data_IF_028351438057
#
_entry.id   IF_028351438057
#
_cell.length_a   1.000
_cell.length_b   1.000
_cell.length_c   1.000
_cell.angle_alpha   90.00
_cell.angle_beta   90.00
_cell.angle_gamma   90.00
#
_symmetry.space_group_name_H-M   'P 1'
#
loop_
_entity.id
_entity.type
_entity.pdbx_description
1 polymer ?
2 branched ?
3 non-polymer ?
4 water ?
#
# COMPACT_ATOMS: atom_id res chain seq x y z
N UNK A 1 -10.67 21.45 -11.89
CA UNK A 1 -11.33 20.22 -11.36
C UNK A 1 -10.55 19.68 -10.16
N UNK A 2 -11.16 19.37 -9.00
CA UNK A 2 -12.15 20.18 -8.26
C UNK A 2 -13.41 19.47 -7.75
N UNK A 3 -14.13 18.69 -8.56
CA UNK A 3 -15.39 18.05 -8.05
C UNK A 3 -15.21 16.65 -7.42
N UNK A 4 -14.17 15.93 -7.82
CA UNK A 4 -13.93 14.55 -7.36
C UNK A 4 -12.57 14.50 -6.67
N UNK A 5 -12.37 13.46 -5.85
CA UNK A 5 -11.17 13.34 -5.00
C UNK A 5 -9.86 13.26 -5.80
N UNK A 6 -9.82 12.37 -6.79
CA UNK A 6 -8.66 12.19 -7.64
C UNK A 6 -8.28 13.43 -8.46
N UNK A 7 -9.26 14.14 -9.01
CA UNK A 7 -8.98 15.37 -9.74
C UNK A 7 -8.40 16.41 -8.81
N UNK A 8 -8.96 16.53 -7.62
CA UNK A 8 -8.55 17.58 -6.70
C UNK A 8 -7.11 17.35 -6.24
N UNK A 9 -6.81 16.11 -5.88
CA UNK A 9 -5.43 15.73 -5.53
C UNK A 9 -4.50 15.99 -6.70
N UNK A 10 -4.98 15.74 -7.92
CA UNK A 10 -4.20 15.96 -9.14
C UNK A 10 -3.74 17.43 -9.35
N UNK A 11 -4.59 18.40 -8.94
CA UNK A 11 -4.21 19.83 -8.92
C UNK A 11 -2.90 20.05 -8.22
N UNK A 12 -2.61 19.30 -7.16
CA UNK A 12 -1.36 19.53 -6.44
C UNK A 12 -0.33 18.42 -6.68
N UNK A 13 -0.44 17.76 -7.84
CA UNK A 13 0.54 16.75 -8.26
C UNK A 13 0.39 15.35 -7.70
N UNK A 14 -0.70 15.07 -6.99
CA UNK A 14 -0.84 13.80 -6.29
C UNK A 14 -2.01 13.00 -6.81
N UNK A 15 -2.18 11.80 -6.27
CA UNK A 15 -3.31 10.95 -6.61
C UNK A 15 -4.22 10.70 -5.40
N UNK A 16 -5.46 10.32 -5.68
CA UNK A 16 -6.33 9.78 -4.64
C UNK A 16 -6.88 8.40 -5.04
N UNK A 17 -6.51 7.37 -4.28
CA UNK A 17 -6.72 6.00 -4.72
C UNK A 17 -7.70 5.20 -3.89
N UNK A 18 -7.99 4.00 -4.39
CA UNK A 18 -8.76 3.05 -3.63
C UNK A 18 -8.26 1.66 -3.88
N UNK A 19 -8.59 0.77 -2.96
CA UNK A 19 -8.48 -0.68 -3.10
C UNK A 19 -9.68 -1.20 -3.89
N UNK A 20 -9.42 -2.10 -4.82
CA UNK A 20 -10.46 -2.75 -5.60
C UNK A 20 -10.47 -4.28 -5.36
N UNK A 21 -11.67 -4.81 -5.12
CA UNK A 21 -11.92 -6.25 -5.04
C UNK A 21 -12.64 -6.69 -6.31
N UNK A 22 -12.01 -7.57 -7.09
CA UNK A 22 -12.56 -8.04 -8.37
C UNK A 22 -14.00 -8.58 -8.22
N UNK A 23 -14.26 -9.31 -7.14
CA UNK A 23 -15.58 -9.81 -6.81
C UNK A 23 -16.76 -8.83 -6.73
N UNK A 24 -16.47 -7.53 -6.74
CA UNK A 24 -17.48 -6.46 -6.64
C UNK A 24 -17.68 -5.70 -7.95
N UNK A 25 -16.88 -6.03 -8.97
CA UNK A 25 -16.97 -5.34 -10.24
C UNK A 25 -18.28 -5.58 -11.04
N UNK A 26 -19.11 -6.55 -10.67
CA UNK A 26 -20.44 -6.69 -11.28
C UNK A 26 -21.56 -5.91 -10.58
N UNK A 27 -21.18 -5.02 -9.65
CA UNK A 27 -22.10 -4.17 -8.88
C UNK A 27 -21.97 -2.72 -9.42
N UNK A 28 -23.00 -2.21 -10.09
CA UNK A 28 -22.83 -0.95 -10.82
C UNK A 28 -22.70 0.27 -9.88
N UNK A 29 -23.25 0.16 -8.68
CA UNK A 29 -23.15 1.22 -7.71
C UNK A 29 -21.71 1.36 -7.22
N UNK A 30 -21.05 0.21 -7.06
CA UNK A 30 -19.62 0.15 -6.67
C UNK A 30 -18.72 0.80 -7.72
N UNK A 31 -18.87 0.37 -8.97
CA UNK A 31 -18.02 0.83 -10.09
C UNK A 31 -18.32 2.27 -10.52
N UNK A 32 -19.54 2.74 -10.27
CA UNK A 32 -19.87 4.12 -10.57
C UNK A 32 -19.08 5.10 -9.70
N UNK A 33 -19.19 4.93 -8.38
CA UNK A 33 -18.38 5.70 -7.43
C UNK A 33 -16.89 5.50 -7.68
N UNK A 34 -16.45 4.25 -7.71
CA UNK A 34 -15.01 3.95 -7.87
C UNK A 34 -14.47 4.63 -9.10
N UNK A 35 -15.15 4.42 -10.21
CA UNK A 35 -14.73 4.99 -11.47
C UNK A 35 -14.68 6.50 -11.41
N UNK A 36 -15.73 7.10 -10.85
CA UNK A 36 -15.85 8.56 -10.78
C UNK A 36 -14.80 9.26 -9.89
N UNK A 37 -14.55 8.72 -8.68
CA UNK A 37 -13.79 9.47 -7.64
C UNK A 37 -12.25 9.31 -7.62
N UNK A 38 -11.76 8.13 -7.99
CA UNK A 38 -10.38 7.77 -7.77
C UNK A 38 -9.60 7.71 -9.07
N UNK A 39 -8.34 8.14 -9.04
CA UNK A 39 -7.39 7.97 -10.15
C UNK A 39 -6.24 7.00 -9.90
N UNK A 40 -6.37 6.18 -8.86
CA UNK A 40 -5.38 5.13 -8.56
C UNK A 40 -6.07 3.89 -7.97
N UNK A 41 -5.59 2.73 -8.37
CA UNK A 41 -6.22 1.48 -7.95
C UNK A 41 -5.16 0.55 -7.40
N UNK A 42 -5.45 0.00 -6.23
CA UNK A 42 -4.69 -1.14 -5.71
C UNK A 42 -5.61 -2.32 -5.74
N UNK A 43 -5.08 -3.52 -5.98
CA UNK A 43 -5.91 -4.76 -5.94
C UNK A 43 -5.84 -5.24 -4.53
N UNK A 44 -7.01 -5.39 -3.90
CA UNK A 44 -7.05 -5.73 -2.49
C UNK A 44 -6.47 -7.13 -2.19
N UNK A 45 -6.58 -8.06 -3.13
CA UNK A 45 -6.13 -9.45 -2.93
C UNK A 45 -5.47 -10.12 -4.10
N UNK A 46 -5.74 -9.63 -5.30
CA UNK A 46 -5.48 -10.38 -6.54
C UNK A 46 -4.01 -10.40 -6.97
N UNK A 47 -3.13 -9.62 -6.31
CA UNK A 47 -1.67 -9.69 -6.59
C UNK A 47 -0.84 -10.24 -5.40
N UNK A 48 -1.54 -10.73 -4.37
CA UNK A 48 -0.89 -11.39 -3.23
C UNK A 48 -0.15 -12.62 -3.74
N UNK A 49 0.78 -13.16 -2.98
CA UNK A 49 1.63 -14.25 -3.50
C UNK A 49 0.82 -15.50 -3.88
N UNK A 50 -0.09 -15.89 -3.01
CA UNK A 50 -0.92 -17.06 -3.26
C UNK A 50 -1.94 -16.88 -4.42
N UNK A 51 -2.19 -15.64 -4.82
CA UNK A 51 -3.08 -15.37 -5.96
C UNK A 51 -2.34 -15.41 -7.32
N UNK A 52 -1.05 -15.16 -7.30
CA UNK A 52 -0.26 -15.08 -8.52
C UNK A 52 0.62 -16.30 -8.75
N UNK A 53 1.05 -16.95 -7.67
CA UNK A 53 1.82 -18.19 -7.78
C UNK A 53 1.29 -19.28 -6.82
N UNK A 54 0.08 -19.78 -7.03
CA UNK A 54 -0.50 -20.76 -6.09
C UNK A 54 0.14 -22.13 -6.25
N UNK A 55 0.76 -22.36 -7.41
CA UNK A 55 1.52 -23.58 -7.66
C UNK A 55 2.97 -23.28 -7.99
N UNK A 56 3.88 -23.98 -7.35
CA UNK A 56 5.29 -23.69 -7.56
C UNK A 56 5.66 -23.66 -9.04
N UNK A 57 6.08 -22.49 -9.50
CA UNK A 57 6.56 -22.33 -10.84
C UNK A 57 5.51 -22.02 -11.88
N UNK A 58 4.21 -22.06 -11.54
CA UNK A 58 3.14 -21.69 -12.47
C UNK A 58 2.37 -20.50 -11.96
N UNK A 59 2.29 -19.46 -12.78
CA UNK A 59 1.63 -18.21 -12.40
C UNK A 59 0.21 -18.18 -12.91
N UNK A 60 -0.59 -17.35 -12.26
CA UNK A 60 -2.00 -17.20 -12.51
C UNK A 60 -2.32 -15.70 -12.38
N UNK A 61 -2.58 -15.05 -13.52
CA UNK A 61 -2.79 -13.61 -13.52
C UNK A 61 -4.24 -13.16 -13.79
N UNK A 62 -5.21 -14.07 -13.83
CA UNK A 62 -6.61 -13.76 -14.25
C UNK A 62 -7.31 -12.69 -13.43
N UNK A 63 -7.45 -12.96 -12.12
CA UNK A 63 -8.06 -12.01 -11.22
C UNK A 63 -7.21 -10.70 -11.16
N UNK A 64 -5.89 -10.87 -11.14
CA UNK A 64 -4.95 -9.79 -11.22
C UNK A 64 -5.28 -8.91 -12.41
N UNK A 65 -5.35 -9.53 -13.59
CA UNK A 65 -5.55 -8.79 -14.86
C UNK A 65 -6.93 -8.15 -14.97
N UNK A 66 -7.90 -8.72 -14.29
CA UNK A 66 -9.23 -8.18 -14.34
C UNK A 66 -9.24 -6.82 -13.60
N UNK A 67 -8.49 -6.75 -12.50
CA UNK A 67 -8.36 -5.50 -11.76
C UNK A 67 -7.46 -4.54 -12.54
N UNK A 68 -6.31 -5.02 -13.04
CA UNK A 68 -5.40 -4.18 -13.85
C UNK A 68 -6.18 -3.56 -15.02
N UNK A 69 -6.93 -4.40 -15.74
CA UNK A 69 -7.68 -3.91 -16.91
C UNK A 69 -8.82 -2.95 -16.61
N UNK A 70 -9.54 -3.16 -15.52
CA UNK A 70 -10.62 -2.24 -15.10
C UNK A 70 -10.04 -0.87 -14.78
N UNK A 71 -8.90 -0.86 -14.09
CA UNK A 71 -8.26 0.41 -13.69
C UNK A 71 -7.85 1.21 -14.92
N UNK A 72 -7.10 0.57 -15.81
CA UNK A 72 -6.62 1.19 -17.06
C UNK A 72 -7.76 1.72 -17.96
N UNK A 73 -8.77 0.88 -18.15
CA UNK A 73 -9.95 1.24 -18.93
C UNK A 73 -10.73 2.41 -18.36
N UNK A 74 -10.62 2.67 -17.05
CA UNK A 74 -11.30 3.83 -16.43
C UNK A 74 -10.33 4.93 -15.99
N UNK A 75 -9.14 4.91 -16.58
CA UNK A 75 -8.20 6.01 -16.49
C UNK A 75 -7.41 6.15 -15.21
N UNK A 76 -7.25 5.08 -14.42
CA UNK A 76 -6.41 5.15 -13.22
C UNK A 76 -5.09 4.47 -13.48
N UNK A 77 -4.11 4.81 -12.64
CA UNK A 77 -2.83 4.11 -12.49
C UNK A 77 -2.99 2.97 -11.48
N UNK A 78 -1.96 2.15 -11.30
CA UNK A 78 -2.06 0.98 -10.43
C UNK A 78 -0.89 0.93 -9.47
N UNK A 79 -1.18 0.55 -8.23
CA UNK A 79 -0.14 0.13 -7.29
C UNK A 79 -0.20 -1.37 -7.19
N UNK A 80 0.96 -2.00 -7.29
CA UNK A 80 1.09 -3.43 -7.04
C UNK A 80 1.29 -3.78 -5.57
N UNK A 81 0.54 -4.79 -5.13
CA UNK A 81 0.42 -5.21 -3.73
C UNK A 81 0.18 -6.73 -3.75
N UNK A 82 1.14 -7.58 -3.39
CA UNK A 82 2.49 -7.25 -2.91
C UNK A 82 3.41 -8.45 -3.20
N UNK A 83 4.71 -8.21 -3.33
CA UNK A 83 5.64 -9.21 -3.88
C UNK A 83 6.32 -10.16 -2.87
N UNK A 84 6.59 -9.70 -1.64
CA UNK A 84 7.27 -10.55 -0.66
C UNK A 84 6.73 -10.29 0.74
N UNK A 85 6.11 -11.30 1.33
CA UNK A 85 5.31 -11.17 2.55
C UNK A 85 5.32 -12.45 3.36
N UNK A 86 5.18 -12.34 4.66
CA UNK A 86 5.22 -13.52 5.52
C UNK A 86 3.90 -14.26 5.43
N UNK A 87 2.84 -13.53 5.13
CA UNK A 87 1.47 -14.01 5.17
C UNK A 87 0.85 -14.07 3.75
N UNK A 88 -0.21 -14.87 3.56
CA UNK A 88 -0.75 -15.18 2.22
C UNK A 88 0.24 -15.92 1.30
N UNK A 89 1.07 -16.79 1.88
CA UNK A 89 1.94 -17.67 1.11
C UNK A 89 1.20 -18.97 0.77
N UNK A 90 1.40 -19.51 -0.41
CA UNK A 90 0.87 -20.85 -0.69
C UNK A 90 1.59 -21.94 0.18
N UNK A 91 0.99 -23.11 0.31
CA UNK A 91 1.61 -24.18 1.10
C UNK A 91 2.97 -24.59 0.60
N UNK A 92 3.14 -24.63 -0.72
CA UNK A 92 4.43 -25.06 -1.28
C UNK A 92 5.55 -24.14 -0.79
N UNK A 93 5.30 -22.83 -0.77
CA UNK A 93 6.30 -21.86 -0.33
C UNK A 93 6.46 -21.88 1.17
N UNK A 94 5.33 -21.99 1.87
CA UNK A 94 5.31 -22.17 3.32
C UNK A 94 6.21 -23.35 3.74
N UNK A 95 6.40 -24.35 2.89
CA UNK A 95 7.19 -25.54 3.25
C UNK A 95 8.68 -25.43 3.00
N UNK A 96 9.15 -24.32 2.45
CA UNK A 96 10.55 -24.20 2.08
C UNK A 96 11.30 -23.42 3.16
N UNK A 97 12.64 -23.49 3.10
CA UNK A 97 13.49 -22.71 3.99
C UNK A 97 14.83 -22.38 3.35
N UNK A 98 15.67 -21.64 4.06
CA UNK A 98 17.04 -21.32 3.61
C UNK A 98 17.11 -20.85 2.17
N UNK A 99 18.03 -21.41 1.40
CA UNK A 99 18.33 -20.84 0.10
C UNK A 99 17.32 -21.24 -0.96
N UNK A 100 16.72 -22.41 -0.81
CA UNK A 100 15.57 -22.78 -1.64
C UNK A 100 14.47 -21.71 -1.52
N UNK A 101 14.14 -21.32 -0.29
CA UNK A 101 13.11 -20.30 -0.09
C UNK A 101 13.52 -18.94 -0.66
N UNK A 102 14.75 -18.52 -0.42
CA UNK A 102 15.27 -17.28 -0.99
C UNK A 102 15.15 -17.23 -2.52
N UNK A 103 15.42 -18.37 -3.14
CA UNK A 103 15.43 -18.47 -4.58
C UNK A 103 13.98 -18.38 -5.12
N UNK A 104 13.04 -18.93 -4.35
CA UNK A 104 11.62 -18.84 -4.69
C UNK A 104 11.12 -17.40 -4.57
N UNK A 105 11.62 -16.69 -3.59
CA UNK A 105 11.34 -15.26 -3.43
C UNK A 105 11.78 -14.45 -4.65
N UNK A 106 12.99 -14.71 -5.12
CA UNK A 106 13.54 -14.01 -6.31
C UNK A 106 12.74 -14.36 -7.59
N UNK A 107 12.48 -15.65 -7.76
CA UNK A 107 11.68 -16.10 -8.89
C UNK A 107 10.28 -15.49 -8.84
N UNK A 108 9.69 -15.43 -7.65
CA UNK A 108 8.33 -14.88 -7.55
C UNK A 108 8.32 -13.40 -7.93
N UNK A 109 9.23 -12.62 -7.34
CA UNK A 109 9.40 -11.20 -7.74
C UNK A 109 9.54 -11.06 -9.27
N UNK A 110 10.37 -11.90 -9.89
CA UNK A 110 10.61 -11.74 -11.33
C UNK A 110 9.42 -12.12 -12.19
N UNK A 111 8.76 -13.22 -11.89
CA UNK A 111 7.58 -13.62 -12.65
C UNK A 111 6.49 -12.56 -12.62
N UNK A 112 6.18 -12.03 -11.45
CA UNK A 112 5.03 -11.14 -11.29
C UNK A 112 5.32 -9.76 -11.90
N UNK A 113 6.44 -9.15 -11.54
CA UNK A 113 6.86 -7.85 -12.08
C UNK A 113 7.05 -7.93 -13.57
N UNK A 114 7.58 -9.04 -14.05
CA UNK A 114 7.76 -9.23 -15.47
C UNK A 114 6.46 -9.19 -16.23
N UNK A 115 5.42 -9.80 -15.67
CA UNK A 115 4.11 -9.79 -16.30
C UNK A 115 3.54 -8.38 -16.44
N UNK A 116 3.71 -7.52 -15.45
CA UNK A 116 3.15 -6.14 -15.49
C UNK A 116 4.19 -5.07 -15.91
N UNK A 117 5.28 -5.52 -16.54
CA UNK A 117 6.45 -4.67 -16.75
C UNK A 117 6.11 -3.38 -17.43
N UNK A 118 6.48 -2.27 -16.80
CA UNK A 118 6.18 -0.94 -17.32
C UNK A 118 4.75 -0.44 -17.09
N UNK A 119 3.89 -1.24 -16.50
CA UNK A 119 2.48 -0.89 -16.33
C UNK A 119 2.09 -0.54 -14.88
N UNK A 120 3.05 -0.56 -13.95
CA UNK A 120 2.76 -0.38 -12.53
C UNK A 120 3.51 0.84 -12.00
N UNK A 121 2.77 1.79 -11.45
CA UNK A 121 3.38 3.02 -10.96
C UNK A 121 4.27 2.78 -9.72
N UNK A 122 3.76 2.03 -8.75
CA UNK A 122 4.50 1.65 -7.52
C UNK A 122 4.26 0.17 -7.16
N UNK A 123 5.27 -0.51 -6.60
CA UNK A 123 5.13 -1.89 -6.08
C UNK A 123 5.48 -1.96 -4.58
N UNK A 124 4.58 -2.56 -3.79
CA UNK A 124 4.90 -2.97 -2.42
C UNK A 124 5.74 -4.21 -2.53
N UNK A 125 7.05 -4.04 -2.51
CA UNK A 125 7.95 -5.14 -2.77
C UNK A 125 7.99 -6.01 -1.54
N UNK A 126 8.11 -5.35 -0.38
CA UNK A 126 8.10 -6.03 0.89
C UNK A 126 7.07 -5.37 1.78
N UNK A 127 6.28 -6.22 2.41
CA UNK A 127 5.14 -5.81 3.20
C UNK A 127 5.27 -6.40 4.60
N UNK A 128 5.12 -5.57 5.62
CA UNK A 128 4.91 -6.05 7.01
C UNK A 128 5.98 -6.98 7.59
N UNK A 129 7.23 -6.53 7.56
CA UNK A 129 8.36 -7.38 7.97
C UNK A 129 8.79 -7.10 9.43
N UNK A 130 8.14 -6.14 10.08
CA UNK A 130 8.54 -5.77 11.43
C UNK A 130 7.52 -6.25 12.48
N UNK A 131 8.04 -6.60 13.65
CA UNK A 131 7.26 -7.18 14.72
C UNK A 131 6.31 -6.18 15.39
N UNK A 132 5.21 -6.71 15.94
CA UNK A 132 4.34 -5.92 16.81
C UNK A 132 4.65 -6.09 18.33
N UNK A 133 5.85 -6.60 18.66
CA UNK A 133 6.23 -6.90 20.03
C UNK A 133 6.89 -5.71 20.76
N UNK A 134 6.78 -4.53 20.18
CA UNK A 134 7.43 -3.35 20.76
C UNK A 134 8.95 -3.25 20.74
N UNK A 135 9.64 -4.24 20.18
CA UNK A 135 11.12 -4.26 20.23
C UNK A 135 11.75 -3.37 19.17
N UNK A 136 11.04 -3.13 18.08
CA UNK A 136 11.64 -2.45 16.93
C UNK A 136 12.28 -3.36 15.91
N UNK A 137 12.48 -4.63 16.25
CA UNK A 137 13.17 -5.57 15.37
C UNK A 137 12.33 -6.22 14.28
N UNK A 138 12.98 -7.04 13.45
CA UNK A 138 12.31 -7.78 12.38
C UNK A 138 11.41 -8.82 12.96
N UNK A 139 10.43 -9.19 12.17
CA UNK A 139 9.56 -10.33 12.43
C UNK A 139 10.39 -11.59 12.23
N UNK A 140 9.91 -12.72 12.76
CA UNK A 140 10.70 -13.95 12.78
C UNK A 140 10.23 -14.97 11.75
N UNK A 141 9.86 -14.52 10.56
CA UNK A 141 9.34 -15.42 9.53
C UNK A 141 10.37 -16.36 8.91
N UNK A 142 9.86 -17.28 8.10
CA UNK A 142 10.68 -18.07 7.22
C UNK A 142 11.61 -17.18 6.37
N UNK A 143 11.09 -16.07 5.85
CA UNK A 143 11.89 -15.15 5.04
C UNK A 143 13.09 -14.58 5.82
N UNK A 144 12.85 -14.11 7.04
CA UNK A 144 13.95 -13.67 7.93
C UNK A 144 14.98 -14.79 8.19
N UNK A 145 14.47 -16.04 8.38
CA UNK A 145 15.37 -17.19 8.66
C UNK A 145 16.30 -17.54 7.49
N UNK A 146 16.08 -16.98 6.30
CA UNK A 146 17.07 -17.13 5.21
C UNK A 146 18.30 -16.21 5.41
N UNK A 147 18.21 -15.24 6.30
CA UNK A 147 19.19 -14.17 6.42
C UNK A 147 18.56 -12.77 6.39
N UNK A 148 19.16 -11.88 7.17
CA UNK A 148 18.68 -10.51 7.33
C UNK A 148 18.66 -9.73 6.03
N UNK A 149 19.58 -10.05 5.13
CA UNK A 149 19.61 -9.41 3.80
C UNK A 149 18.43 -9.73 2.84
N UNK A 150 17.44 -10.51 3.28
CA UNK A 150 16.38 -10.85 2.37
C UNK A 150 15.68 -9.60 1.82
N UNK A 151 15.44 -8.60 2.67
CA UNK A 151 14.74 -7.37 2.22
C UNK A 151 15.57 -6.63 1.14
N UNK A 152 16.85 -6.51 1.41
CA UNK A 152 17.78 -5.88 0.49
C UNK A 152 17.75 -6.58 -0.87
N UNK A 153 17.90 -7.90 -0.88
CA UNK A 153 17.81 -8.71 -2.10
C UNK A 153 16.47 -8.60 -2.80
N UNK A 154 15.40 -8.50 -2.03
CA UNK A 154 14.08 -8.33 -2.60
C UNK A 154 14.11 -7.07 -3.46
N UNK A 155 14.61 -5.96 -2.91
CA UNK A 155 14.60 -4.67 -3.59
C UNK A 155 15.54 -4.63 -4.81
N UNK A 156 16.76 -5.16 -4.65
CA UNK A 156 17.66 -5.29 -5.79
C UNK A 156 17.03 -6.13 -6.91
N UNK A 157 16.50 -7.31 -6.59
CA UNK A 157 15.76 -8.11 -7.60
C UNK A 157 14.66 -7.31 -8.34
N UNK A 158 13.79 -6.67 -7.55
CA UNK A 158 12.65 -5.91 -8.08
C UNK A 158 13.10 -4.79 -9.02
N UNK A 159 14.25 -4.20 -8.75
CA UNK A 159 14.79 -3.09 -9.56
C UNK A 159 15.20 -3.54 -10.95
N UNK A 160 15.95 -4.64 -10.98
CA UNK A 160 16.27 -5.34 -12.22
C UNK A 160 15.00 -5.76 -12.93
N UNK A 161 14.02 -6.35 -12.22
CA UNK A 161 12.79 -6.88 -12.87
C UNK A 161 11.95 -5.85 -13.66
N UNK A 162 11.89 -4.60 -13.22
CA UNK A 162 11.08 -3.57 -13.87
C UNK A 162 11.60 -2.23 -13.41
N UNK A 163 12.63 -1.74 -14.09
CA UNK A 163 13.24 -0.48 -13.77
C UNK A 163 12.28 0.72 -13.69
N UNK A 164 11.12 0.62 -14.35
CA UNK A 164 10.21 1.78 -14.46
C UNK A 164 9.45 2.10 -13.17
N UNK A 165 9.28 1.12 -12.29
CA UNK A 165 8.37 1.28 -11.14
C UNK A 165 9.06 1.78 -9.85
N UNK A 166 8.39 2.68 -9.13
CA UNK A 166 8.80 3.00 -7.76
C UNK A 166 8.64 1.77 -6.87
N UNK A 167 9.63 1.55 -6.01
CA UNK A 167 9.69 0.37 -5.09
C UNK A 167 9.46 0.79 -3.65
N UNK A 168 8.39 0.26 -3.07
CA UNK A 168 7.97 0.60 -1.75
C UNK A 168 8.19 -0.51 -0.72
N UNK A 169 8.57 -0.11 0.49
CA UNK A 169 8.41 -0.92 1.70
C UNK A 169 7.12 -0.48 2.37
N UNK A 170 6.26 -1.41 2.76
CA UNK A 170 4.89 -1.06 3.20
C UNK A 170 4.57 -1.75 4.55
N UNK A 171 3.98 -1.00 5.48
CA UNK A 171 3.68 -1.57 6.80
C UNK A 171 2.60 -0.75 7.49
N UNK A 172 2.11 -1.31 8.60
CA UNK A 172 1.11 -0.69 9.47
C UNK A 172 1.71 -0.50 10.86
N UNK A 173 1.13 0.44 11.64
CA UNK A 173 1.62 0.81 12.98
C UNK A 173 3.03 1.43 12.94
N UNK A 174 3.33 2.07 11.80
CA UNK A 174 4.56 2.87 11.64
C UNK A 174 4.24 4.36 11.39
N UNK A 175 3.04 4.78 11.81
CA UNK A 175 2.58 6.16 11.64
C UNK A 175 2.92 7.06 12.84
N UNK A 176 2.98 6.47 14.05
CA UNK A 176 3.34 7.23 15.25
C UNK A 176 4.86 7.38 15.46
N UNK A 177 5.33 8.63 15.45
CA UNK A 177 6.78 8.87 15.41
C UNK A 177 7.53 8.29 16.60
N UNK A 178 6.89 8.21 17.76
CA UNK A 178 7.61 7.87 18.99
C UNK A 178 7.63 6.37 19.27
N UNK A 179 6.88 5.59 18.52
CA UNK A 179 6.73 4.16 18.76
C UNK A 179 7.88 3.35 18.13
N UNK A 180 8.20 2.22 18.76
CA UNK A 180 9.44 1.49 18.47
C UNK A 180 9.46 0.92 17.06
N UNK A 181 8.29 0.48 16.57
CA UNK A 181 8.20 -0.17 15.25
C UNK A 181 8.60 0.86 14.18
N UNK A 182 8.00 2.02 14.25
CA UNK A 182 8.32 3.14 13.38
C UNK A 182 9.85 3.41 13.31
N UNK A 183 10.49 3.39 14.47
CA UNK A 183 11.87 3.75 14.56
C UNK A 183 12.75 2.65 13.96
N UNK A 184 12.30 1.39 14.14
CA UNK A 184 12.97 0.24 13.53
C UNK A 184 13.00 0.35 12.01
N UNK A 185 11.88 0.76 11.42
CA UNK A 185 11.75 0.89 9.97
C UNK A 185 12.54 2.11 9.50
N UNK A 186 12.38 3.21 10.24
CA UNK A 186 13.14 4.41 9.94
C UNK A 186 14.66 4.09 9.94
N UNK A 187 15.13 3.37 10.95
CA UNK A 187 16.54 2.98 11.02
C UNK A 187 16.97 2.13 9.84
N UNK A 188 16.09 1.22 9.42
CA UNK A 188 16.41 0.35 8.28
C UNK A 188 16.52 1.12 6.97
N UNK A 189 15.54 1.96 6.70
CA UNK A 189 15.52 2.73 5.47
C UNK A 189 16.74 3.65 5.41
N UNK A 190 17.12 4.21 6.54
CA UNK A 190 18.27 5.10 6.61
C UNK A 190 19.56 4.36 6.27
N UNK A 191 19.66 3.12 6.76
CA UNK A 191 20.79 2.25 6.51
C UNK A 191 20.86 1.92 5.02
N UNK A 192 19.71 1.59 4.46
CA UNK A 192 19.58 1.33 3.04
C UNK A 192 20.01 2.53 2.21
N UNK A 193 19.52 3.71 2.57
CA UNK A 193 19.88 4.90 1.81
C UNK A 193 21.36 5.18 1.90
N UNK A 194 21.97 4.99 3.07
CA UNK A 194 23.44 5.16 3.19
C UNK A 194 24.28 4.22 2.27
N UNK A 195 23.74 3.01 2.00
CA UNK A 195 24.47 1.93 1.29
C UNK A 195 23.98 1.70 -0.15
N UNK A 196 22.96 2.43 -0.58
CA UNK A 196 22.50 2.36 -1.95
C UNK A 196 21.70 1.14 -2.26
N UNK A 197 20.89 0.70 -1.31
CA UNK A 197 19.84 -0.27 -1.59
C UNK A 197 18.66 0.52 -2.24
N UNK A 198 18.17 0.04 -3.38
CA UNK A 198 17.16 0.78 -4.17
C UNK A 198 15.74 0.74 -3.62
N UNK A 199 15.47 1.61 -2.66
CA UNK A 199 14.13 1.80 -2.09
C UNK A 199 13.68 3.21 -2.48
N UNK A 200 12.59 3.30 -3.24
CA UNK A 200 12.11 4.60 -3.74
C UNK A 200 11.18 5.29 -2.80
N UNK A 201 10.42 4.49 -2.06
CA UNK A 201 9.28 4.98 -1.28
C UNK A 201 9.01 4.15 0.00
N UNK A 202 8.31 4.74 0.97
CA UNK A 202 7.80 4.02 2.14
C UNK A 202 6.28 4.18 2.20
N UNK A 203 5.58 3.09 2.46
CA UNK A 203 4.14 3.08 2.50
C UNK A 203 3.62 2.97 3.93
N UNK A 204 2.81 3.96 4.31
CA UNK A 204 2.19 4.04 5.63
C UNK A 204 0.75 3.63 5.47
N UNK A 205 0.44 2.41 5.89
CA UNK A 205 -0.89 1.87 5.69
C UNK A 205 -1.93 2.81 6.29
N UNK A 206 -1.60 3.41 7.42
CA UNK A 206 -2.48 4.40 8.03
C UNK A 206 -3.91 3.87 8.38
N UNK A 207 -3.97 2.68 9.00
CA UNK A 207 -5.19 2.18 9.62
C UNK A 207 -5.33 2.84 10.98
N UNK A 208 -6.10 3.91 11.09
CA UNK A 208 -6.31 4.55 12.40
C UNK A 208 -7.56 4.02 13.15
N UNK A 209 -7.40 3.69 14.44
CA UNK A 209 -8.49 3.11 15.29
C UNK A 209 -8.10 3.10 16.79
N UNK A 210 -8.85 2.41 17.65
CA UNK A 210 -8.59 2.56 19.10
C UNK A 210 -7.23 1.97 19.53
N UNK A 211 -6.78 0.94 18.84
CA UNK A 211 -5.51 0.28 19.19
C UNK A 211 -4.32 0.99 18.56
N UNK A 212 -4.58 1.82 17.55
CA UNK A 212 -3.53 2.67 17.02
C UNK A 212 -4.08 3.99 16.51
N UNK A 213 -4.32 4.92 17.45
CA UNK A 213 -4.97 6.21 17.16
C UNK A 213 -4.16 7.14 16.29
N UNK A 214 -4.84 7.99 15.55
CA UNK A 214 -4.17 9.06 14.87
C UNK A 214 -3.43 9.85 15.93
N UNK A 215 -2.32 10.43 15.52
CA UNK A 215 -1.54 11.34 16.33
C UNK A 215 -0.92 12.37 15.40
N UNK A 216 -0.91 13.63 15.80
CA UNK A 216 -0.49 14.68 14.89
C UNK A 216 1.03 14.63 14.59
N UNK A 217 1.77 13.79 15.32
CA UNK A 217 3.16 13.51 14.93
C UNK A 217 3.28 12.64 13.63
N UNK A 218 2.16 12.26 13.05
CA UNK A 218 2.17 11.66 11.74
C UNK A 218 2.91 12.56 10.75
N UNK A 219 2.71 13.87 10.84
CA UNK A 219 3.40 14.80 9.94
C UNK A 219 4.90 14.68 10.13
N UNK A 220 5.34 14.70 11.39
CA UNK A 220 6.77 14.54 11.73
C UNK A 220 7.35 13.26 11.14
N UNK A 221 6.58 12.18 11.22
CA UNK A 221 7.02 10.90 10.67
C UNK A 221 7.27 11.04 9.16
N UNK A 222 6.30 11.59 8.45
CA UNK A 222 6.32 11.71 7.00
C UNK A 222 7.52 12.56 6.57
N UNK A 223 7.68 13.68 7.25
CA UNK A 223 8.78 14.61 6.99
C UNK A 223 10.14 13.95 7.18
N UNK A 224 10.21 13.14 8.24
CA UNK A 224 11.48 12.53 8.64
C UNK A 224 11.91 11.47 7.67
N UNK A 225 10.97 10.62 7.26
CA UNK A 225 11.28 9.62 6.25
C UNK A 225 11.59 10.33 4.91
N UNK A 226 10.85 11.38 4.57
CA UNK A 226 11.15 12.11 3.34
C UNK A 226 12.63 12.60 3.31
N UNK A 227 13.12 13.17 4.40
CA UNK A 227 14.46 13.72 4.38
C UNK A 227 15.52 12.65 4.13
N UNK A 228 15.21 11.39 4.41
CA UNK A 228 16.12 10.30 4.10
C UNK A 228 16.37 10.16 2.59
N UNK A 229 15.56 10.81 1.77
CA UNK A 229 15.65 10.69 0.31
C UNK A 229 14.73 9.66 -0.34
N UNK A 230 13.52 9.49 0.18
CA UNK A 230 12.49 8.62 -0.41
C UNK A 230 11.15 9.33 -0.46
N UNK A 231 10.28 8.92 -1.38
CA UNK A 231 8.91 9.38 -1.39
C UNK A 231 8.13 8.64 -0.28
N UNK A 232 7.00 9.20 0.17
CA UNK A 232 6.13 8.51 1.10
C UNK A 232 4.72 8.46 0.53
N UNK A 233 3.96 7.43 0.90
CA UNK A 233 2.60 7.28 0.44
C UNK A 233 1.72 6.73 1.54
N UNK A 234 0.50 7.24 1.59
CA UNK A 234 -0.53 6.67 2.44
C UNK A 234 -1.33 5.63 1.61
N UNK A 235 -1.20 4.36 1.99
CA UNK A 235 -1.55 3.24 1.11
C UNK A 235 -2.83 2.48 1.45
N UNK A 236 -3.20 2.43 2.72
CA UNK A 236 -4.41 1.71 3.13
C UNK A 236 -5.28 2.47 4.13
N UNK A 237 -5.45 3.77 3.92
CA UNK A 237 -6.14 4.64 4.89
C UNK A 237 -7.54 4.14 5.22
N UNK A 238 -7.83 4.08 6.52
CA UNK A 238 -9.20 4.07 7.03
C UNK A 238 -9.18 4.47 8.50
N UNK A 239 -10.30 5.03 8.95
CA UNK A 239 -10.39 5.68 10.26
C UNK A 239 -11.69 5.24 10.98
N UNK A 240 -11.54 4.58 12.12
CA UNK A 240 -12.63 4.05 12.92
C UNK A 240 -13.60 5.17 13.28
N UNK A 241 -14.82 5.12 12.72
CA UNK A 241 -15.88 6.11 13.02
C UNK A 241 -15.88 7.31 12.08
N UNK A 242 -14.88 7.32 11.19
CA UNK A 242 -14.74 8.30 10.12
C UNK A 242 -15.00 9.75 10.50
N UNK A 243 -14.47 10.18 11.65
CA UNK A 243 -14.46 11.61 12.02
C UNK A 243 -13.91 12.51 10.90
N UNK A 244 -14.60 13.61 10.67
CA UNK A 244 -14.25 14.59 9.64
C UNK A 244 -12.93 15.31 9.98
N UNK A 245 -12.77 15.63 11.27
CA UNK A 245 -11.53 16.22 11.79
C UNK A 245 -10.33 15.46 11.30
N UNK A 246 -10.39 14.14 11.54
CA UNK A 246 -9.27 13.25 11.43
C UNK A 246 -8.99 12.94 9.98
N UNK A 247 -10.05 12.77 9.19
CA UNK A 247 -9.85 12.60 7.76
C UNK A 247 -9.17 13.84 7.15
N UNK A 248 -9.49 15.04 7.67
CA UNK A 248 -8.86 16.26 7.16
C UNK A 248 -7.43 16.40 7.66
N UNK A 249 -7.20 15.96 8.89
CA UNK A 249 -5.86 15.97 9.45
C UNK A 249 -4.88 15.11 8.62
N UNK A 250 -5.23 13.86 8.36
CA UNK A 250 -4.42 12.96 7.55
C UNK A 250 -4.15 13.58 6.17
N UNK A 251 -5.21 14.06 5.50
CA UNK A 251 -5.05 14.72 4.20
C UNK A 251 -4.03 15.89 4.18
N UNK A 252 -4.16 16.82 5.14
CA UNK A 252 -3.27 17.97 5.26
C UNK A 252 -1.84 17.57 5.63
N UNK A 253 -1.71 16.45 6.34
CA UNK A 253 -0.39 15.90 6.58
C UNK A 253 0.32 15.58 5.27
N UNK A 254 -0.38 14.86 4.40
CA UNK A 254 0.17 14.51 3.10
C UNK A 254 0.44 15.78 2.26
N UNK A 255 -0.53 16.70 2.22
CA UNK A 255 -0.35 17.96 1.49
C UNK A 255 0.81 18.81 2.01
N UNK A 256 1.23 18.62 3.24
CA UNK A 256 2.35 19.39 3.76
C UNK A 256 3.71 18.82 3.36
N UNK A 257 3.77 17.61 2.79
CA UNK A 257 5.05 16.96 2.56
C UNK A 257 5.23 16.79 1.08
N UNK A 258 6.21 17.44 0.50
CA UNK A 258 6.21 17.54 -0.95
C UNK A 258 6.63 16.23 -1.60
N UNK A 259 7.32 15.36 -0.87
CA UNK A 259 7.62 14.01 -1.37
C UNK A 259 6.49 13.00 -1.03
N UNK A 260 5.31 13.51 -0.67
CA UNK A 260 4.17 12.65 -0.47
C UNK A 260 3.36 12.51 -1.75
N UNK A 261 3.48 11.35 -2.41
CA UNK A 261 2.86 11.09 -3.70
C UNK A 261 1.32 11.10 -3.68
N UNK A 262 0.71 10.54 -2.65
CA UNK A 262 -0.76 10.53 -2.63
C UNK A 262 -1.41 9.71 -1.54
N UNK A 263 -2.73 9.61 -1.61
CA UNK A 263 -3.53 8.92 -0.61
C UNK A 263 -4.35 7.81 -1.24
N UNK A 264 -4.32 6.62 -0.65
CA UNK A 264 -5.22 5.52 -1.05
C UNK A 264 -6.05 5.18 0.18
N UNK A 265 -7.39 5.16 0.04
CA UNK A 265 -8.23 4.60 1.10
C UNK A 265 -8.50 3.14 0.76
N UNK A 266 -8.60 2.32 1.79
CA UNK A 266 -8.69 0.90 1.65
C UNK A 266 -10.15 0.46 1.53
N UNK A 267 -10.79 0.77 0.41
CA UNK A 267 -12.13 0.33 0.11
C UNK A 267 -12.99 1.47 -0.38
N UNK A 268 -14.05 1.14 -1.14
CA UNK A 268 -14.93 2.15 -1.75
C UNK A 268 -16.15 2.57 -0.87
N UNK A 269 -16.78 1.62 -0.20
CA UNK A 269 -17.85 1.96 0.73
C UNK A 269 -17.65 1.19 2.03
N UNK A 270 -18.32 1.66 3.09
CA UNK A 270 -18.25 1.04 4.42
C UNK A 270 -18.49 -0.46 4.31
N UNK A 271 -19.47 -0.85 3.51
CA UNK A 271 -19.77 -2.28 3.34
C UNK A 271 -18.67 -3.07 2.62
N UNK A 272 -17.69 -2.41 2.01
CA UNK A 272 -16.61 -3.11 1.32
C UNK A 272 -15.31 -3.18 2.13
N UNK A 273 -15.33 -2.61 3.34
CA UNK A 273 -14.20 -2.63 4.26
C UNK A 273 -13.99 -3.94 4.98
N UNK A 274 -12.71 -4.28 5.17
CA UNK A 274 -12.31 -5.39 6.05
C UNK A 274 -12.88 -5.20 7.46
N UNK A 275 -13.15 -3.94 7.84
CA UNK A 275 -13.78 -3.56 9.11
C UNK A 275 -15.07 -2.75 8.84
N UNK A 276 -16.03 -3.39 8.15
CA UNK A 276 -17.32 -2.78 7.81
C UNK A 276 -18.11 -2.27 9.02
N UNK A 277 -18.00 -3.01 10.12
CA UNK A 277 -18.64 -2.61 11.37
C UNK A 277 -18.15 -1.31 11.93
N UNK A 278 -16.91 -0.93 11.62
CA UNK A 278 -16.35 0.34 12.07
C UNK A 278 -16.77 1.56 11.19
N UNK A 279 -17.53 1.33 10.11
CA UNK A 279 -17.83 2.36 9.07
C UNK A 279 -16.72 3.41 8.85
N UNK A 280 -15.54 2.95 8.45
CA UNK A 280 -14.35 3.79 8.44
C UNK A 280 -13.93 4.44 7.13
N UNK A 281 -14.75 4.28 6.08
CA UNK A 281 -14.48 4.86 4.77
C UNK A 281 -15.34 6.11 4.48
N UNK A 282 -15.31 6.62 3.25
CA UNK A 282 -15.93 7.90 2.87
C UNK A 282 -17.30 7.84 2.20
N UNK A 283 -17.82 6.62 2.00
CA UNK A 283 -19.16 6.39 1.42
C UNK A 283 -19.91 5.36 2.25
N UNK A 284 -21.21 5.56 2.40
CA UNK A 284 -22.05 4.60 3.10
C UNK A 284 -22.41 3.41 2.21
N UNK A 285 -22.92 2.35 2.82
CA UNK A 285 -23.48 1.25 2.03
C UNK A 285 -24.46 1.68 0.92
N UNK A 286 -25.30 2.70 1.19
CA UNK A 286 -26.11 3.44 0.18
C UNK A 286 -25.35 3.84 -1.08
N UNK A 287 -24.11 4.27 -0.93
CA UNK A 287 -23.40 4.95 -1.99
C UNK A 287 -23.34 6.46 -1.78
N UNK A 288 -24.11 6.95 -0.82
CA UNK A 288 -24.11 8.36 -0.50
C UNK A 288 -22.81 8.73 0.24
N UNK A 289 -22.33 9.94 -0.03
CA UNK A 289 -21.15 10.54 0.61
C UNK A 289 -21.35 10.71 2.11
N UNK A 290 -20.28 10.57 2.86
CA UNK A 290 -20.29 10.85 4.30
C UNK A 290 -19.66 12.23 4.51
N UNK A 291 -19.64 12.68 5.76
CA UNK A 291 -19.19 14.04 6.04
C UNK A 291 -17.69 14.11 5.83
N UNK A 292 -16.97 13.04 6.16
CA UNK A 292 -15.54 13.04 5.93
C UNK A 292 -15.20 13.23 4.45
N UNK A 293 -16.05 12.79 3.53
CA UNK A 293 -15.84 13.00 2.10
C UNK A 293 -15.57 14.48 1.74
N UNK A 294 -16.43 15.35 2.27
CA UNK A 294 -16.37 16.79 2.02
C UNK A 294 -15.10 17.44 2.59
N UNK A 295 -14.69 16.98 3.77
CA UNK A 295 -13.52 17.45 4.46
C UNK A 295 -12.28 17.07 3.69
N UNK A 296 -12.25 15.84 3.19
CA UNK A 296 -11.12 15.42 2.37
C UNK A 296 -11.09 16.29 1.11
N UNK A 297 -12.25 16.53 0.50
CA UNK A 297 -12.28 17.29 -0.76
C UNK A 297 -11.85 18.76 -0.59
N UNK A 298 -12.27 19.40 0.50
CA UNK A 298 -11.89 20.78 0.83
C UNK A 298 -10.40 20.90 1.07
N UNK A 299 -9.86 20.01 1.91
CA UNK A 299 -8.40 19.98 2.12
C UNK A 299 -7.68 19.83 0.79
N UNK A 300 -8.09 18.86 -0.03
CA UNK A 300 -7.50 18.75 -1.37
C UNK A 300 -7.64 20.04 -2.21
N UNK A 301 -8.75 20.78 -2.09
CA UNK A 301 -8.95 22.02 -2.90
C UNK A 301 -8.30 23.32 -2.35
#
# INVERSE_FOLDING_TARGET
AESTLGAAAAQSGRYFGTAIASGKLGDSAYTTIASREFNMVTAENEMKIDATEPQRGQFNFSAGDRVYNWAVQNGKQVRGHTLAWHSAQPGWMQSLSGSTLRQAMIDHINGVMGHYKGKIAQWDVVNEAFSDDGSGGRRDSNLQRTGNDWIEVAFRTARAADPAAKLCYNDYNIENWTWAKTQGVYNMVRDFKQRGVPIDCVGFQSHFNSGSPYNSNFRTTLQNFAALGVDVAITELDIQGASSSTYAAVTNDCLAVSRCLGITVWGVRDTDSWASGDTPLLFNGDGSKKAAYTAVLNALNGGGSRSHHHHHH
#
